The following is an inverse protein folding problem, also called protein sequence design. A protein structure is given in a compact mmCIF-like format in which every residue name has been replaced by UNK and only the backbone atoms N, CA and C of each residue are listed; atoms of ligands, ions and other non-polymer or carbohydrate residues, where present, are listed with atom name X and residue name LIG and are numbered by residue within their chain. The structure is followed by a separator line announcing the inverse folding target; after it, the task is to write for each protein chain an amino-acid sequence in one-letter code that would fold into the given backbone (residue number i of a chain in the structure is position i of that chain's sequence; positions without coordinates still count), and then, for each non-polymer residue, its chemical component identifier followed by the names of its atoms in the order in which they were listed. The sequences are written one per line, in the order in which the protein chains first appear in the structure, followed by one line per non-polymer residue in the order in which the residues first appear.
data_IF_881982638054
#
_entry.id   IF_881982638054
#
_cell.length_a   1.000
_cell.length_b   1.000
_cell.length_c   1.000
_cell.angle_alpha   90.00
_cell.angle_beta   90.00
_cell.angle_gamma   90.00
#
_symmetry.space_group_name_H-M   'P 1'
#
loop_
_entity.id
_entity.type
_entity.pdbx_description
1 polymer ?
2 branched ?
3 non-polymer ?
4 non-polymer ?
5 non-polymer ?
6 water ?
#
# COMPACT_ATOMS: atom_id res chain seq x y z
N UNK A 26 -2.61 -1.64 24.86
CA UNK A 26 -2.01 -2.22 23.64
C UNK A 26 -1.77 -1.16 22.56
N UNK A 27 -1.70 -1.60 21.31
CA UNK A 27 -1.46 -0.70 20.19
C UNK A 27 -2.23 -1.16 18.96
N UNK A 28 -2.28 -0.30 17.94
CA UNK A 28 -2.94 -0.63 16.68
C UNK A 28 -1.87 -1.28 15.83
N UNK A 29 -2.17 -2.45 15.26
CA UNK A 29 -1.17 -3.15 14.48
C UNK A 29 -1.70 -3.63 13.12
N UNK A 30 -0.85 -3.55 12.09
CA UNK A 30 -1.24 -4.01 10.78
C UNK A 30 -0.08 -4.30 9.83
N UNK A 31 -0.35 -5.14 8.83
CA UNK A 31 0.63 -5.52 7.82
C UNK A 31 0.31 -4.74 6.56
N UNK A 32 1.34 -4.26 5.86
CA UNK A 32 1.13 -3.53 4.63
C UNK A 32 1.93 -4.25 3.56
N UNK A 33 1.22 -4.78 2.57
CA UNK A 33 1.87 -5.51 1.51
C UNK A 33 1.24 -5.06 0.20
N UNK A 34 2.04 -4.99 -0.86
CA UNK A 34 1.50 -4.57 -2.13
C UNK A 34 2.01 -5.38 -3.31
N UNK A 35 1.34 -5.24 -4.45
CA UNK A 35 1.73 -5.91 -5.67
C UNK A 35 1.91 -7.40 -5.42
N UNK A 36 0.89 -8.03 -4.84
CA UNK A 36 0.96 -9.45 -4.52
C UNK A 36 0.10 -10.34 -5.42
N UNK A 37 -0.55 -9.74 -6.41
CA UNK A 37 -1.47 -10.45 -7.30
C UNK A 37 -1.11 -11.67 -8.15
N UNK A 38 -0.25 -12.56 -7.66
CA UNK A 38 0.11 -13.75 -8.41
C UNK A 38 0.27 -13.63 -9.92
N UNK A 39 -0.27 -14.59 -10.66
CA UNK A 39 -0.20 -14.61 -12.14
C UNK A 39 -1.51 -15.08 -12.78
N UNK A 40 -1.68 -14.85 -14.10
CA UNK A 40 -2.89 -15.22 -14.86
C UNK A 40 -3.09 -16.72 -15.12
N UNK A 41 -2.02 -17.50 -15.08
CA UNK A 41 -2.17 -18.94 -15.33
C UNK A 41 -2.06 -19.79 -14.08
N UNK A 42 -2.87 -20.84 -14.02
CA UNK A 42 -2.90 -21.76 -12.89
C UNK A 42 -1.51 -22.14 -12.43
N UNK A 43 -1.31 -22.35 -11.12
CA UNK A 43 -2.28 -22.26 -10.01
C UNK A 43 -2.72 -20.85 -9.63
N UNK A 44 -2.26 -19.87 -10.41
CA UNK A 44 -2.60 -18.46 -10.20
C UNK A 44 -1.92 -17.76 -9.02
N UNK A 45 -0.89 -18.40 -8.48
CA UNK A 45 -0.10 -17.83 -7.40
C UNK A 45 1.37 -18.17 -7.66
N UNK A 46 2.28 -17.43 -7.06
CA UNK A 46 3.70 -17.69 -7.27
C UNK A 46 4.38 -18.10 -5.98
N UNK A 47 5.63 -18.56 -6.11
CA UNK A 47 6.41 -18.99 -4.96
C UNK A 47 6.61 -17.81 -4.02
N UNK A 48 6.88 -16.63 -4.57
CA UNK A 48 7.05 -15.45 -3.73
C UNK A 48 5.77 -15.09 -2.98
N UNK A 49 4.63 -15.14 -3.67
CA UNK A 49 3.38 -14.79 -3.01
C UNK A 49 3.07 -15.72 -1.85
N UNK A 50 3.35 -17.01 -2.05
CA UNK A 50 3.11 -18.01 -1.01
C UNK A 50 4.11 -17.86 0.13
N UNK A 51 5.35 -17.52 -0.19
CA UNK A 51 6.37 -17.34 0.86
C UNK A 51 5.97 -16.15 1.74
N UNK A 52 5.50 -15.08 1.11
CA UNK A 52 5.08 -13.92 1.87
C UNK A 52 3.82 -14.20 2.70
N UNK A 53 2.91 -15.00 2.16
CA UNK A 53 1.70 -15.34 2.90
C UNK A 53 2.09 -16.14 4.15
N UNK A 54 3.03 -17.06 3.98
CA UNK A 54 3.49 -17.89 5.10
C UNK A 54 4.11 -17.03 6.21
N UNK A 55 5.04 -16.15 5.84
CA UNK A 55 5.70 -15.29 6.80
C UNK A 55 4.75 -14.26 7.41
N UNK A 56 3.69 -13.91 6.68
CA UNK A 56 2.70 -12.97 7.24
C UNK A 56 2.00 -13.71 8.38
N UNK A 57 1.73 -14.99 8.17
CA UNK A 57 1.07 -15.80 9.17
C UNK A 57 1.95 -15.95 10.42
N UNK A 58 3.23 -16.19 10.22
CA UNK A 58 4.17 -16.34 11.33
C UNK A 58 4.30 -15.04 12.12
N UNK A 59 4.25 -13.92 11.41
CA UNK A 59 4.34 -12.60 12.04
C UNK A 59 3.11 -12.39 12.93
N UNK A 60 1.94 -12.71 12.38
CA UNK A 60 0.69 -12.57 13.11
C UNK A 60 0.68 -13.46 14.35
N UNK A 61 1.17 -14.69 14.21
CA UNK A 61 1.22 -15.64 15.32
C UNK A 61 2.06 -15.12 16.49
N UNK A 62 3.03 -14.25 16.18
CA UNK A 62 3.93 -13.70 17.19
C UNK A 62 3.51 -12.34 17.73
N UNK A 63 3.21 -11.42 16.82
CA UNK A 63 2.83 -10.05 17.19
C UNK A 63 1.34 -9.78 17.16
N UNK A 64 0.59 -10.57 16.40
CA UNK A 64 -0.82 -10.36 16.29
C UNK A 64 -1.02 -9.25 15.27
N UNK A 65 -2.26 -9.04 14.83
CA UNK A 65 -2.53 -7.98 13.86
C UNK A 65 -4.01 -7.66 13.84
N UNK A 66 -4.32 -6.37 13.73
CA UNK A 66 -5.71 -5.93 13.70
C UNK A 66 -6.28 -6.01 12.28
N UNK A 67 -5.42 -5.81 11.28
CA UNK A 67 -5.85 -5.89 9.90
C UNK A 67 -4.67 -5.89 8.93
N UNK A 68 -4.95 -6.20 7.67
CA UNK A 68 -3.94 -6.21 6.63
C UNK A 68 -4.33 -5.19 5.57
N UNK A 69 -3.36 -4.41 5.12
CA UNK A 69 -3.62 -3.39 4.11
C UNK A 69 -2.99 -3.81 2.78
N UNK A 70 -3.76 -3.69 1.70
CA UNK A 70 -3.24 -4.02 0.37
C UNK A 70 -2.98 -2.71 -0.35
N UNK A 71 -1.80 -2.58 -0.93
CA UNK A 71 -1.43 -1.37 -1.64
C UNK A 71 -1.54 -1.41 -3.16
N UNK A 72 -2.46 -2.24 -3.67
CA UNK A 72 -2.67 -2.30 -5.10
C UNK A 72 -2.01 -3.41 -5.89
N UNK A 73 -2.50 -3.60 -7.11
CA UNK A 73 -2.04 -4.64 -8.03
C UNK A 73 -2.37 -5.96 -7.37
N UNK A 74 -3.67 -6.12 -7.14
CA UNK A 74 -4.26 -7.27 -6.49
C UNK A 74 -4.34 -8.52 -7.38
N UNK A 75 -4.48 -8.32 -8.69
CA UNK A 75 -4.57 -9.43 -9.65
C UNK A 75 -3.85 -9.12 -10.96
N UNK A 76 -2.70 -9.76 -11.18
CA UNK A 76 -1.90 -9.58 -12.39
C UNK A 76 -2.39 -10.50 -13.51
N UNK A 77 -2.35 -10.05 -14.76
CA UNK A 77 -1.87 -8.71 -15.14
C UNK A 77 -3.01 -7.83 -15.61
N UNK A 78 -4.24 -8.32 -15.55
CA UNK A 78 -5.38 -7.54 -16.05
C UNK A 78 -6.57 -7.51 -15.09
N UNK A 79 -6.31 -7.57 -13.79
CA UNK A 79 -7.40 -7.55 -12.83
C UNK A 79 -8.38 -8.72 -12.97
N UNK A 80 -9.62 -8.50 -12.54
CA UNK A 80 -10.66 -9.52 -12.62
C UNK A 80 -11.79 -9.09 -13.57
N UNK A 81 -12.53 -10.06 -14.11
CA UNK A 81 -13.62 -9.76 -15.05
C UNK A 81 -14.91 -9.34 -14.33
N UNK A 82 -15.25 -10.07 -13.29
CA UNK A 82 -16.47 -9.83 -12.52
C UNK A 82 -16.26 -10.28 -11.08
N UNK A 83 -17.27 -10.14 -10.25
CA UNK A 83 -17.16 -10.52 -8.84
C UNK A 83 -17.15 -12.03 -8.60
N UNK A 84 -17.39 -12.81 -9.64
CA UNK A 84 -17.39 -14.27 -9.52
C UNK A 84 -16.12 -14.89 -10.09
N UNK A 85 -15.20 -14.04 -10.53
CA UNK A 85 -13.92 -14.46 -11.10
C UNK A 85 -13.22 -15.46 -10.17
N UNK A 86 -12.71 -16.56 -10.74
CA UNK A 86 -12.03 -17.59 -9.96
C UNK A 86 -10.75 -17.10 -9.28
N UNK A 87 -10.19 -16.01 -9.82
CA UNK A 87 -8.96 -15.43 -9.29
C UNK A 87 -9.09 -15.00 -7.82
N UNK A 88 -10.28 -14.60 -7.41
CA UNK A 88 -10.48 -14.19 -6.02
C UNK A 88 -10.15 -15.34 -5.06
N UNK A 89 -10.55 -16.55 -5.41
CA UNK A 89 -10.27 -17.75 -4.60
C UNK A 89 -8.86 -18.26 -4.82
N UNK A 90 -8.41 -18.28 -6.07
CA UNK A 90 -7.09 -18.79 -6.40
C UNK A 90 -5.89 -17.86 -6.14
N UNK A 91 -6.07 -16.57 -6.31
CA UNK A 91 -4.94 -15.68 -6.04
C UNK A 91 -5.01 -15.12 -4.63
N UNK A 92 -6.21 -14.93 -4.10
CA UNK A 92 -6.33 -14.38 -2.75
C UNK A 92 -6.73 -15.35 -1.62
N UNK A 93 -8.00 -15.73 -1.58
CA UNK A 93 -8.49 -16.61 -0.51
C UNK A 93 -7.63 -17.83 -0.16
N UNK A 94 -7.26 -18.63 -1.16
CA UNK A 94 -6.48 -19.83 -0.91
C UNK A 94 -4.99 -19.63 -0.64
N UNK A 95 -4.49 -18.44 -0.96
CA UNK A 95 -3.08 -18.14 -0.71
C UNK A 95 -2.95 -17.72 0.76
N UNK A 96 -3.79 -16.79 1.20
CA UNK A 96 -3.77 -16.33 2.59
C UNK A 96 -4.76 -17.16 3.39
N UNK A 97 -4.56 -18.47 3.38
CA UNK A 97 -5.43 -19.42 4.04
C UNK A 97 -4.98 -19.98 5.39
N UNK A 98 -3.86 -19.50 5.93
CA UNK A 98 -3.40 -20.02 7.20
C UNK A 98 -4.40 -19.73 8.33
N UNK A 99 -4.48 -20.66 9.28
CA UNK A 99 -5.38 -20.55 10.42
C UNK A 99 -5.20 -19.23 11.17
N UNK A 100 -3.95 -18.78 11.26
CA UNK A 100 -3.64 -17.52 11.93
C UNK A 100 -4.19 -16.29 11.21
N UNK A 101 -4.33 -16.37 9.89
CA UNK A 101 -4.84 -15.24 9.10
C UNK A 101 -6.36 -15.20 9.05
N UNK A 102 -7.00 -16.27 9.51
CA UNK A 102 -8.46 -16.33 9.51
C UNK A 102 -9.08 -15.23 10.37
N UNK A 103 -10.12 -14.61 9.84
CA UNK A 103 -10.83 -13.54 10.52
C UNK A 103 -10.16 -12.18 10.53
N UNK A 104 -8.96 -12.07 9.96
CA UNK A 104 -8.29 -10.77 9.93
C UNK A 104 -8.76 -9.99 8.71
N UNK A 105 -9.32 -8.79 8.94
CA UNK A 105 -9.84 -7.89 7.91
C UNK A 105 -8.76 -7.33 6.97
N UNK A 106 -9.10 -7.21 5.70
CA UNK A 106 -8.20 -6.64 4.69
C UNK A 106 -8.84 -5.36 4.19
N UNK A 107 -8.06 -4.30 4.08
CA UNK A 107 -8.57 -3.04 3.53
C UNK A 107 -7.79 -2.85 2.25
N UNK A 108 -8.53 -2.87 1.15
CA UNK A 108 -7.95 -2.79 -0.19
C UNK A 108 -8.07 -1.45 -0.92
N UNK A 109 -7.13 -1.28 -1.85
CA UNK A 109 -7.02 -0.11 -2.71
C UNK A 109 -6.61 -0.67 -4.06
N UNK A 110 -6.88 0.06 -5.13
CA UNK A 110 -6.56 -0.43 -6.48
C UNK A 110 -5.28 0.09 -7.13
N UNK A 111 -4.63 -0.78 -7.90
CA UNK A 111 -3.42 -0.42 -8.62
C UNK A 111 -3.71 -0.33 -10.11
N UNK A 112 -2.69 -0.07 -10.92
CA UNK A 112 -2.88 0.05 -12.37
C UNK A 112 -3.32 -1.22 -13.08
N UNK A 113 -2.83 -2.38 -12.65
CA UNK A 113 -3.23 -3.63 -13.28
C UNK A 113 -4.68 -3.98 -12.97
N UNK A 114 -5.16 -3.54 -11.81
CA UNK A 114 -6.55 -3.78 -11.43
C UNK A 114 -7.46 -2.97 -12.34
N UNK A 115 -6.96 -1.80 -12.74
CA UNK A 115 -7.72 -0.91 -13.62
C UNK A 115 -7.75 -1.35 -15.08
N UNK A 116 -7.02 -2.40 -15.42
CA UNK A 116 -7.04 -2.90 -16.78
C UNK A 116 -8.22 -3.86 -16.84
N UNK A 117 -8.79 -4.12 -15.67
CA UNK A 117 -9.93 -5.01 -15.59
C UNK A 117 -11.13 -4.28 -15.04
N UNK A 118 -11.95 -4.99 -14.27
CA UNK A 118 -13.17 -4.46 -13.67
C UNK A 118 -12.93 -4.12 -12.19
N UNK A 119 -12.85 -2.82 -11.86
CA UNK A 119 -12.63 -2.43 -10.47
C UNK A 119 -13.92 -2.49 -9.67
N UNK A 120 -15.05 -2.33 -10.36
CA UNK A 120 -16.34 -2.41 -9.69
C UNK A 120 -16.51 -3.80 -9.11
N UNK A 121 -15.94 -4.79 -9.78
CA UNK A 121 -16.02 -6.17 -9.32
C UNK A 121 -15.25 -6.36 -8.01
N UNK A 122 -14.11 -5.68 -7.89
CA UNK A 122 -13.32 -5.80 -6.66
C UNK A 122 -14.03 -5.12 -5.51
N UNK A 123 -14.83 -4.10 -5.83
CA UNK A 123 -15.59 -3.40 -4.80
C UNK A 123 -16.78 -4.26 -4.38
N UNK A 124 -17.42 -4.88 -5.37
CA UNK A 124 -18.58 -5.73 -5.12
C UNK A 124 -18.22 -7.01 -4.39
N UNK A 125 -16.97 -7.46 -4.53
CA UNK A 125 -16.53 -8.67 -3.85
C UNK A 125 -16.59 -8.53 -2.33
N UNK A 126 -16.67 -7.28 -1.85
CA UNK A 126 -16.74 -7.01 -0.42
C UNK A 126 -18.00 -7.59 0.19
N UNK A 127 -19.00 -7.86 -0.66
CA UNK A 127 -20.26 -8.41 -0.19
C UNK A 127 -20.28 -9.94 -0.28
N UNK A 128 -19.22 -10.50 -0.84
CA UNK A 128 -19.10 -11.95 -0.99
C UNK A 128 -18.14 -12.51 0.06
N UNK A 129 -17.08 -11.77 0.35
CA UNK A 129 -16.10 -12.19 1.34
C UNK A 129 -16.09 -11.24 2.51
N UNK A 130 -16.22 -11.79 3.71
CA UNK A 130 -16.24 -11.03 4.96
C UNK A 130 -14.95 -10.26 5.21
N UNK A 131 -13.81 -10.92 5.00
CA UNK A 131 -12.50 -10.32 5.22
C UNK A 131 -12.14 -9.20 4.23
N UNK A 132 -12.65 -9.31 3.00
CA UNK A 132 -12.37 -8.32 1.94
C UNK A 132 -13.19 -7.03 2.07
N UNK A 133 -12.52 -5.91 2.36
CA UNK A 133 -13.17 -4.61 2.52
C UNK A 133 -12.64 -3.58 1.53
N UNK A 134 -13.45 -3.29 0.52
CA UNK A 134 -13.12 -2.33 -0.53
C UNK A 134 -14.47 -1.66 -0.87
N UNK A 135 -14.95 -0.75 0.01
CA UNK A 135 -16.22 -0.02 -0.15
C UNK A 135 -16.36 0.88 -1.37
N UNK A 136 -15.24 1.39 -1.88
CA UNK A 136 -15.25 2.27 -3.04
C UNK A 136 -13.80 2.59 -3.46
N UNK A 137 -13.62 3.26 -4.61
CA UNK A 137 -12.31 3.63 -5.14
C UNK A 137 -11.41 4.30 -4.10
N UNK A 138 -11.98 5.21 -3.33
CA UNK A 138 -11.22 5.87 -2.28
C UNK A 138 -12.13 6.12 -1.09
N UNK A 139 -11.57 5.99 0.11
CA UNK A 139 -12.35 6.17 1.32
C UNK A 139 -11.49 6.45 2.54
N UNK A 140 -12.18 6.77 3.63
CA UNK A 140 -11.57 7.09 4.91
C UNK A 140 -11.77 5.96 5.92
N UNK A 141 -10.75 5.73 6.75
CA UNK A 141 -10.80 4.72 7.79
C UNK A 141 -10.46 5.42 9.08
N UNK A 142 -11.13 5.05 10.16
CA UNK A 142 -10.90 5.69 11.46
C UNK A 142 -10.76 4.64 12.57
N UNK A 143 -9.59 4.59 13.21
CA UNK A 143 -9.33 3.63 14.27
C UNK A 143 -9.06 4.30 15.62
N UNK A 144 -9.46 3.60 16.68
CA UNK A 144 -9.31 4.08 18.05
C UNK A 144 -8.54 3.06 18.87
N UNK A 145 -7.30 3.40 19.23
CA UNK A 145 -6.42 2.51 20.01
C UNK A 145 -6.84 2.34 21.47
N UNK A 146 -6.94 1.09 21.94
CA UNK A 146 -7.32 0.69 23.31
C UNK A 146 -6.58 1.43 24.43
N UNK A 147 -7.32 1.80 25.46
CA UNK A 147 -6.79 2.52 26.61
C UNK A 147 -6.34 3.92 26.22
N UNK A 148 -5.31 3.97 25.40
CA UNK A 148 -4.77 5.24 24.94
C UNK A 148 -5.89 6.07 24.30
N UNK A 149 -5.75 7.40 24.34
CA UNK A 149 -6.74 8.27 23.74
C UNK A 149 -6.39 8.40 22.26
N UNK A 150 -5.31 7.72 21.86
CA UNK A 150 -4.82 7.74 20.50
C UNK A 150 -5.84 7.28 19.46
N UNK A 151 -5.98 8.10 18.42
CA UNK A 151 -6.88 7.83 17.31
C UNK A 151 -6.05 7.85 16.02
N UNK A 152 -6.43 7.03 15.06
CA UNK A 152 -5.72 6.95 13.78
C UNK A 152 -6.68 7.02 12.60
N UNK A 153 -6.35 7.86 11.62
CA UNK A 153 -7.15 8.00 10.42
C UNK A 153 -6.28 7.61 9.22
N UNK A 154 -6.87 6.89 8.28
CA UNK A 154 -6.15 6.47 7.08
C UNK A 154 -6.99 6.73 5.85
N UNK A 155 -6.41 7.40 4.87
CA UNK A 155 -7.12 7.71 3.65
C UNK A 155 -6.60 6.88 2.49
N UNK A 156 -7.40 5.91 2.06
CA UNK A 156 -7.05 5.02 0.95
C UNK A 156 -7.41 5.73 -0.35
N UNK A 157 -6.40 6.02 -1.17
CA UNK A 157 -6.64 6.71 -2.44
C UNK A 157 -6.59 5.78 -3.65
N UNK A 158 -7.02 6.32 -4.78
CA UNK A 158 -6.96 5.61 -6.05
C UNK A 158 -6.13 6.50 -6.97
N UNK A 159 -4.82 6.29 -6.93
CA UNK A 159 -3.90 7.08 -7.73
C UNK A 159 -4.06 6.91 -9.24
N UNK A 160 -4.72 5.84 -9.68
CA UNK A 160 -4.93 5.67 -11.11
C UNK A 160 -5.93 6.72 -11.59
N UNK A 161 -6.95 7.01 -10.77
CA UNK A 161 -7.96 8.01 -11.10
C UNK A 161 -7.36 9.42 -11.02
N UNK A 162 -6.23 9.55 -10.34
CA UNK A 162 -5.58 10.85 -10.20
C UNK A 162 -4.54 11.13 -11.28
N UNK A 163 -3.77 10.10 -11.66
CA UNK A 163 -2.71 10.29 -12.64
C UNK A 163 -2.86 9.53 -13.96
N UNK A 164 -3.83 8.64 -14.06
CA UNK A 164 -4.00 7.86 -15.27
C UNK A 164 -3.32 6.53 -15.10
N UNK A 165 -3.50 5.62 -16.05
CA UNK A 165 -2.89 4.29 -15.95
C UNK A 165 -1.52 4.27 -16.60
N UNK A 166 -0.49 3.90 -15.83
CA UNK A 166 0.87 3.85 -16.35
C UNK A 166 1.03 2.89 -17.53
N UNK A 167 0.08 1.97 -17.67
CA UNK A 167 0.12 1.02 -18.77
C UNK A 167 -0.37 1.62 -20.09
N UNK A 168 -0.93 2.83 -20.01
CA UNK A 168 -1.42 3.51 -21.21
C UNK A 168 -0.32 4.31 -21.92
N UNK A 169 0.85 4.44 -21.29
CA UNK A 169 1.93 5.20 -21.90
C UNK A 169 3.22 4.41 -22.07
N UNK A 170 3.93 4.71 -23.16
CA UNK A 170 5.20 4.04 -23.47
C UNK A 170 6.26 4.29 -22.39
N UNK A 171 6.24 5.47 -21.80
CA UNK A 171 7.21 5.82 -20.76
C UNK A 171 6.93 5.06 -19.47
N UNK A 172 5.73 4.49 -19.37
CA UNK A 172 5.31 3.72 -18.19
C UNK A 172 5.07 4.63 -16.99
N UNK A 173 4.85 5.91 -17.27
CA UNK A 173 4.58 6.89 -16.24
C UNK A 173 3.15 7.39 -16.44
N UNK A 174 2.37 7.52 -15.36
CA UNK A 174 0.99 7.99 -15.47
C UNK A 174 1.04 9.48 -15.82
N UNK A 175 1.01 9.79 -17.11
CA UNK A 175 1.08 11.17 -17.58
C UNK A 175 -0.09 12.05 -17.19
N UNK A 176 -1.31 11.61 -17.47
CA UNK A 176 -2.48 12.42 -17.14
C UNK A 176 -3.71 11.56 -16.86
N UNK A 177 -4.64 12.09 -16.04
CA UNK A 177 -5.89 11.41 -15.67
C UNK A 177 -6.78 11.25 -16.88
N UNK A 178 -7.65 10.25 -16.86
CA UNK A 178 -8.58 10.01 -17.96
C UNK A 178 -9.76 10.99 -17.87
N UNK A 179 -10.09 11.41 -16.66
CA UNK A 179 -11.19 12.35 -16.47
C UNK A 179 -10.85 13.46 -15.47
N UNK A 180 -10.95 14.70 -15.92
CA UNK A 180 -10.66 15.85 -15.07
C UNK A 180 -11.53 15.89 -13.81
N UNK A 181 -12.84 15.84 -13.99
CA UNK A 181 -13.73 15.87 -12.85
C UNK A 181 -13.46 14.81 -11.80
N UNK A 182 -13.17 13.60 -12.24
CA UNK A 182 -12.89 12.51 -11.32
C UNK A 182 -11.68 12.79 -10.44
N UNK A 183 -10.60 13.28 -11.06
CA UNK A 183 -9.36 13.57 -10.35
C UNK A 183 -9.52 14.78 -9.45
N UNK A 184 -10.07 15.85 -10.02
CA UNK A 184 -10.28 17.09 -9.29
C UNK A 184 -11.13 16.86 -8.04
N UNK A 185 -12.15 16.00 -8.16
CA UNK A 185 -13.03 15.69 -7.04
C UNK A 185 -12.34 14.95 -5.90
N UNK A 186 -11.54 13.93 -6.22
CA UNK A 186 -10.82 13.17 -5.19
C UNK A 186 -9.84 14.05 -4.43
N UNK A 187 -9.17 14.95 -5.15
CA UNK A 187 -8.22 15.87 -4.54
C UNK A 187 -8.95 16.85 -3.60
N UNK A 188 -10.14 17.27 -4.00
CA UNK A 188 -10.94 18.19 -3.21
C UNK A 188 -11.45 17.47 -1.96
N UNK A 189 -11.78 16.20 -2.11
CA UNK A 189 -12.26 15.38 -1.01
C UNK A 189 -11.14 15.19 0.03
N UNK A 190 -9.96 14.81 -0.44
CA UNK A 190 -8.84 14.59 0.46
C UNK A 190 -8.40 15.85 1.20
N UNK A 191 -8.38 16.98 0.50
CA UNK A 191 -7.99 18.24 1.10
C UNK A 191 -8.96 18.65 2.22
N UNK A 192 -10.26 18.48 1.98
CA UNK A 192 -11.25 18.84 2.98
C UNK A 192 -11.22 17.86 4.16
N UNK A 193 -10.90 16.60 3.89
CA UNK A 193 -10.81 15.58 4.94
C UNK A 193 -9.59 15.83 5.81
N UNK A 194 -8.48 16.22 5.18
CA UNK A 194 -7.25 16.50 5.90
C UNK A 194 -7.35 17.78 6.71
N UNK A 195 -8.14 18.73 6.23
CA UNK A 195 -8.33 20.00 6.94
C UNK A 195 -9.48 19.89 7.92
N UNK A 196 -9.57 18.75 8.60
CA UNK A 196 -10.64 18.54 9.57
C UNK A 196 -10.31 17.34 10.46
N UNK A 197 -9.32 16.56 10.05
CA UNK A 197 -8.93 15.37 10.80
C UNK A 197 -8.34 15.75 12.16
N UNK A 198 -8.96 15.26 13.22
CA UNK A 198 -8.52 15.54 14.60
C UNK A 198 -7.65 14.41 15.15
N UNK A 199 -7.55 13.31 14.41
CA UNK A 199 -6.76 12.15 14.83
C UNK A 199 -5.32 12.46 15.19
N UNK A 200 -4.74 11.59 16.02
CA UNK A 200 -3.35 11.74 16.47
C UNK A 200 -2.36 11.29 15.41
N UNK A 201 -2.77 10.37 14.56
CA UNK A 201 -1.93 9.89 13.47
C UNK A 201 -2.80 9.92 12.22
N UNK A 202 -2.22 10.41 11.12
CA UNK A 202 -2.94 10.47 9.85
C UNK A 202 -2.07 9.89 8.75
N UNK A 203 -2.56 8.83 8.12
CA UNK A 203 -1.83 8.17 7.05
C UNK A 203 -2.60 8.25 5.74
N UNK A 204 -1.86 8.29 4.63
CA UNK A 204 -2.44 8.33 3.31
C UNK A 204 -1.80 7.21 2.51
N UNK A 205 -2.58 6.49 1.74
CA UNK A 205 -2.04 5.37 0.96
C UNK A 205 -2.55 5.40 -0.47
N UNK A 206 -1.72 4.93 -1.39
CA UNK A 206 -2.06 4.89 -2.79
C UNK A 206 -1.13 3.89 -3.46
N UNK A 207 -1.40 3.52 -4.69
CA UNK A 207 -0.54 2.56 -5.38
C UNK A 207 0.77 3.20 -5.82
N UNK A 208 0.64 4.27 -6.62
CA UNK A 208 1.78 4.99 -7.16
C UNK A 208 2.59 5.71 -6.07
N UNK A 209 3.91 5.74 -6.23
CA UNK A 209 4.82 6.39 -5.28
C UNK A 209 4.99 7.90 -5.52
N UNK A 210 5.23 8.63 -4.45
CA UNK A 210 5.49 10.06 -4.56
C UNK A 210 6.99 10.08 -4.81
N UNK A 211 7.75 9.53 -3.85
CA UNK A 211 9.21 9.43 -3.96
C UNK A 211 9.61 7.95 -4.07
N UNK A 212 10.53 7.65 -4.98
CA UNK A 212 11.04 6.29 -5.16
C UNK A 212 12.33 6.32 -5.99
N UNK A 213 13.28 5.47 -5.62
CA UNK A 213 14.56 5.43 -6.33
C UNK A 213 14.69 4.25 -7.29
N UNK A 214 13.65 3.42 -7.36
CA UNK A 214 13.70 2.22 -8.20
C UNK A 214 13.33 2.36 -9.67
N UNK A 215 12.83 1.27 -10.27
CA UNK A 215 12.48 1.23 -11.69
C UNK A 215 11.62 2.36 -12.26
N UNK A 216 10.48 2.64 -11.63
CA UNK A 216 9.62 3.71 -12.10
C UNK A 216 9.98 5.06 -11.51
N UNK A 217 10.38 5.05 -10.24
CA UNK A 217 10.75 6.29 -9.60
C UNK A 217 9.56 7.15 -9.19
N UNK A 218 9.80 8.43 -8.86
CA UNK A 218 8.74 9.35 -8.45
C UNK A 218 7.69 9.55 -9.53
N UNK A 219 6.45 9.79 -9.11
CA UNK A 219 5.35 10.03 -10.03
C UNK A 219 5.15 11.54 -10.07
N UNK A 220 5.59 12.16 -11.15
CA UNK A 220 5.48 13.61 -11.30
C UNK A 220 4.13 14.18 -10.83
N UNK A 221 3.04 13.57 -11.29
CA UNK A 221 1.71 14.02 -10.92
C UNK A 221 1.45 14.05 -9.41
N UNK A 222 2.00 13.09 -8.67
CA UNK A 222 1.79 13.03 -7.23
C UNK A 222 2.68 14.02 -6.50
N UNK A 223 3.89 14.22 -7.03
CA UNK A 223 4.82 15.16 -6.43
C UNK A 223 4.24 16.57 -6.54
N UNK A 224 3.62 16.87 -7.67
CA UNK A 224 3.05 18.19 -7.91
C UNK A 224 1.67 18.41 -7.33
N UNK A 225 0.87 17.35 -7.27
CA UNK A 225 -0.50 17.46 -6.78
C UNK A 225 -0.86 16.88 -5.41
N UNK A 226 -0.08 15.93 -4.92
CA UNK A 226 -0.42 15.31 -3.63
C UNK A 226 0.56 15.67 -2.52
N UNK A 227 1.84 15.53 -2.81
CA UNK A 227 2.90 15.80 -1.84
C UNK A 227 2.70 17.10 -1.03
N UNK A 228 2.39 18.22 -1.72
CA UNK A 228 2.20 19.49 -1.02
C UNK A 228 1.21 19.41 0.15
N UNK A 229 0.14 18.65 -0.03
CA UNK A 229 -0.89 18.51 1.00
C UNK A 229 -0.40 17.83 2.29
N UNK A 230 0.54 16.90 2.14
CA UNK A 230 1.06 16.14 3.26
C UNK A 230 1.66 16.97 4.41
N UNK A 231 2.66 17.79 4.11
CA UNK A 231 3.28 18.62 5.15
C UNK A 231 2.35 19.72 5.65
N UNK A 232 1.52 20.24 4.75
CA UNK A 232 0.60 21.31 5.10
C UNK A 232 -0.41 20.93 6.19
N UNK A 233 -0.91 19.69 6.14
CA UNK A 233 -1.89 19.25 7.13
C UNK A 233 -1.35 18.29 8.19
N UNK A 234 -0.04 18.09 8.19
CA UNK A 234 0.57 17.22 9.19
C UNK A 234 0.38 15.71 9.03
N UNK A 235 0.48 15.23 7.79
CA UNK A 235 0.34 13.81 7.53
C UNK A 235 1.58 13.08 8.05
N UNK A 236 1.35 11.99 8.78
CA UNK A 236 2.44 11.20 9.33
C UNK A 236 3.28 10.55 8.24
N UNK A 237 2.62 9.86 7.31
CA UNK A 237 3.32 9.19 6.22
C UNK A 237 2.42 8.79 5.05
N UNK A 238 3.05 8.54 3.90
CA UNK A 238 2.33 8.11 2.69
C UNK A 238 2.79 6.68 2.41
N UNK A 239 1.86 5.76 2.19
CA UNK A 239 2.22 4.37 1.94
C UNK A 239 1.92 4.03 0.48
N UNK A 240 2.72 3.17 -0.13
CA UNK A 240 2.48 2.81 -1.52
C UNK A 240 3.25 1.56 -1.95
N UNK A 241 3.04 1.17 -3.21
CA UNK A 241 3.72 0.02 -3.78
C UNK A 241 4.21 0.39 -5.17
N UNK A 242 3.72 -0.32 -6.18
CA UNK A 242 4.05 -0.10 -7.59
C UNK A 242 5.47 -0.46 -8.00
N UNK A 243 6.47 0.09 -7.33
CA UNK A 243 7.87 -0.28 -7.62
C UNK A 243 8.06 -1.55 -6.77
N UNK A 244 8.53 -2.63 -7.40
CA UNK A 244 8.68 -3.91 -6.72
C UNK A 244 9.90 -4.15 -5.83
N UNK A 245 9.84 -3.55 -4.64
CA UNK A 245 10.90 -3.66 -3.65
C UNK A 245 10.42 -3.03 -2.34
N UNK A 246 11.33 -2.83 -1.39
CA UNK A 246 10.98 -2.23 -0.11
C UNK A 246 11.83 -0.97 0.05
N UNK A 247 11.21 0.12 0.49
CA UNK A 247 11.92 1.37 0.68
C UNK A 247 11.31 2.21 1.79
N UNK A 248 12.17 3.00 2.42
CA UNK A 248 11.73 3.96 3.41
C UNK A 248 12.44 5.27 3.13
N UNK A 249 11.69 6.33 2.88
CA UNK A 249 12.26 7.65 2.63
C UNK A 249 11.61 8.63 3.61
N UNK A 250 12.25 9.77 3.83
CA UNK A 250 11.72 10.76 4.76
C UNK A 250 12.19 12.15 4.33
N UNK A 251 11.25 13.05 4.03
CA UNK A 251 11.65 14.39 3.59
C UNK A 251 12.07 15.30 4.75
N UNK A 252 12.40 16.54 4.44
CA UNK A 252 12.85 17.50 5.44
C UNK A 252 11.75 18.03 6.36
N UNK A 253 10.49 17.78 6.00
CA UNK A 253 9.39 18.24 6.84
C UNK A 253 9.02 17.18 7.86
N UNK A 254 9.68 16.02 7.78
CA UNK A 254 9.41 14.95 8.73
C UNK A 254 8.41 13.90 8.27
N UNK A 255 7.88 14.05 7.07
CA UNK A 255 6.90 13.10 6.54
C UNK A 255 7.62 11.81 6.14
N UNK A 256 7.00 10.68 6.42
CA UNK A 256 7.62 9.42 6.06
C UNK A 256 7.04 8.84 4.79
N UNK A 257 7.86 8.11 4.04
CA UNK A 257 7.40 7.49 2.82
C UNK A 257 7.72 5.99 2.86
N UNK A 258 6.66 5.21 3.05
CA UNK A 258 6.78 3.75 3.14
C UNK A 258 6.41 3.09 1.82
N UNK A 259 7.37 2.41 1.19
CA UNK A 259 7.11 1.73 -0.07
C UNK A 259 7.19 0.21 0.18
N UNK A 260 6.07 -0.47 -0.06
CA UNK A 260 5.98 -1.91 0.16
C UNK A 260 5.31 -2.56 -1.05
N UNK A 261 6.10 -2.87 -2.08
CA UNK A 261 5.56 -3.47 -3.28
C UNK A 261 6.31 -4.73 -3.69
N UNK A 262 6.74 -5.51 -2.70
CA UNK A 262 7.51 -6.73 -2.93
C UNK A 262 6.76 -8.00 -2.54
N UNK A 263 5.43 -7.99 -2.65
CA UNK A 263 4.67 -9.16 -2.29
C UNK A 263 4.61 -10.26 -3.35
N UNK A 264 5.10 -9.99 -4.56
CA UNK A 264 5.04 -10.98 -5.63
C UNK A 264 6.26 -10.95 -6.56
N UNK A 265 6.89 -9.78 -6.70
CA UNK A 265 8.06 -9.61 -7.54
C UNK A 265 9.14 -8.85 -6.79
N UNK A 266 10.37 -8.91 -7.30
CA UNK A 266 11.51 -8.21 -6.69
C UNK A 266 12.41 -7.65 -7.79
N UNK A 267 12.30 -6.34 -8.05
CA UNK A 267 13.11 -5.67 -9.07
C UNK A 267 14.28 -4.97 -8.36
N UNK A 268 15.52 -5.30 -8.76
CA UNK A 268 16.78 -4.76 -8.21
C UNK A 268 17.11 -3.29 -8.54
N UNK A 269 16.49 -2.78 -9.60
CA UNK A 269 16.76 -1.42 -10.06
C UNK A 269 16.83 -0.30 -9.00
N UNK A 270 17.81 0.58 -9.17
CA UNK A 270 17.99 1.76 -8.31
C UNK A 270 18.17 2.90 -9.31
N UNK A 271 17.57 2.71 -10.48
CA UNK A 271 17.62 3.63 -11.62
C UNK A 271 17.31 5.11 -11.35
N UNK A 272 16.40 5.40 -10.43
CA UNK A 272 16.04 6.79 -10.14
C UNK A 272 16.57 7.39 -8.86
N UNK A 273 17.63 6.83 -8.29
CA UNK A 273 18.14 7.39 -7.04
C UNK A 273 18.62 8.83 -7.17
N UNK A 274 19.03 9.23 -8.37
CA UNK A 274 19.50 10.58 -8.60
C UNK A 274 18.33 11.55 -8.74
N UNK A 275 17.13 11.00 -8.93
CA UNK A 275 15.93 11.82 -9.09
C UNK A 275 15.23 12.10 -7.77
N UNK A 276 15.77 11.54 -6.69
CA UNK A 276 15.20 11.75 -5.37
C UNK A 276 16.12 12.72 -4.61
N UNK A 277 15.55 13.74 -3.97
CA UNK A 277 16.36 14.69 -3.21
C UNK A 277 17.36 14.01 -2.28
N UNK A 278 18.57 14.57 -2.21
CA UNK A 278 19.62 14.02 -1.35
C UNK A 278 19.16 13.95 0.11
N UNK A 279 19.49 12.85 0.77
CA UNK A 279 19.11 12.69 2.16
C UNK A 279 17.80 11.96 2.43
N UNK A 280 16.91 11.93 1.44
CA UNK A 280 15.62 11.27 1.61
C UNK A 280 15.66 9.75 1.79
N UNK A 281 16.46 9.06 0.99
CA UNK A 281 16.55 7.60 1.10
C UNK A 281 17.16 7.14 2.42
N UNK A 282 16.38 6.42 3.22
CA UNK A 282 16.88 5.90 4.48
C UNK A 282 17.08 4.39 4.40
N UNK A 283 16.22 3.72 3.63
CA UNK A 283 16.33 2.28 3.49
C UNK A 283 15.85 1.73 2.15
N UNK A 284 16.55 0.72 1.66
CA UNK A 284 16.18 0.07 0.42
C UNK A 284 16.70 -1.36 0.29
N UNK A 285 15.87 -2.22 -0.27
CA UNK A 285 16.23 -3.62 -0.50
C UNK A 285 15.39 -4.14 -1.65
N UNK A 286 16.06 -4.65 -2.69
CA UNK A 286 15.35 -5.17 -3.83
C UNK A 286 16.05 -6.33 -4.50
N UNK A 287 16.84 -7.09 -3.74
CA UNK A 287 17.58 -8.23 -4.27
C UNK A 287 16.69 -9.21 -5.04
N UNK A 288 17.04 -9.46 -6.29
CA UNK A 288 16.27 -10.36 -7.14
C UNK A 288 16.21 -11.80 -6.64
N UNK A 289 17.18 -12.18 -5.81
CA UNK A 289 17.22 -13.53 -5.28
C UNK A 289 16.42 -13.66 -3.99
N UNK A 290 15.82 -12.56 -3.56
CA UNK A 290 15.00 -12.52 -2.36
C UNK A 290 13.57 -12.95 -2.72
N UNK A 291 12.87 -13.54 -1.75
CA UNK A 291 11.49 -13.98 -1.97
C UNK A 291 10.48 -12.84 -1.83
N UNK A 292 10.95 -11.64 -1.53
CA UNK A 292 10.04 -10.51 -1.37
C UNK A 292 9.91 -10.14 0.09
N UNK A 293 8.91 -9.31 0.41
CA UNK A 293 8.72 -8.88 1.77
C UNK A 293 7.52 -7.97 1.96
N UNK A 294 7.36 -7.47 3.18
CA UNK A 294 6.24 -6.61 3.53
C UNK A 294 6.63 -5.79 4.74
N UNK A 295 5.72 -4.96 5.23
CA UNK A 295 5.99 -4.14 6.40
C UNK A 295 4.98 -4.41 7.52
N UNK A 296 5.44 -4.22 8.75
CA UNK A 296 4.61 -4.42 9.92
C UNK A 296 4.58 -3.08 10.66
N UNK A 297 3.40 -2.52 10.82
CA UNK A 297 3.26 -1.24 11.50
C UNK A 297 2.57 -1.34 12.86
N UNK A 298 3.15 -0.69 13.85
CA UNK A 298 2.60 -0.67 15.19
C UNK A 298 2.52 0.79 15.66
N UNK A 299 1.29 1.24 15.89
CA UNK A 299 1.03 2.61 16.32
C UNK A 299 0.68 2.65 17.81
N UNK A 300 1.49 3.38 18.57
CA UNK A 300 1.25 3.49 20.00
C UNK A 300 1.09 4.92 20.50
N UNK A 301 0.92 5.08 21.80
CA UNK A 301 0.72 6.39 22.40
C UNK A 301 1.89 7.36 22.23
N UNK A 302 3.10 6.83 22.05
CA UNK A 302 4.27 7.67 21.90
C UNK A 302 4.75 7.81 20.47
N UNK A 303 4.60 6.75 19.67
CA UNK A 303 5.05 6.80 18.28
C UNK A 303 4.61 5.61 17.44
N UNK A 304 4.81 5.76 16.13
CA UNK A 304 4.47 4.72 15.16
C UNK A 304 5.76 4.09 14.68
N UNK A 305 5.89 2.78 14.82
CA UNK A 305 7.09 2.10 14.35
C UNK A 305 6.77 1.34 13.07
N UNK A 306 7.78 1.11 12.25
CA UNK A 306 7.60 0.42 10.98
C UNK A 306 8.73 -0.58 10.80
N UNK A 307 8.38 -1.85 10.70
CA UNK A 307 9.40 -2.88 10.52
C UNK A 307 9.27 -3.48 9.12
N UNK A 308 10.41 -3.64 8.46
CA UNK A 308 10.45 -4.24 7.13
C UNK A 308 10.85 -5.69 7.32
N UNK A 309 9.98 -6.59 6.86
CA UNK A 309 10.22 -8.02 6.99
C UNK A 309 10.38 -8.72 5.64
N UNK A 310 11.42 -9.53 5.51
CA UNK A 310 11.65 -10.26 4.27
C UNK A 310 10.93 -11.61 4.41
N UNK A 311 10.39 -12.11 3.29
CA UNK A 311 9.65 -13.37 3.30
C UNK A 311 10.43 -14.50 3.95
N UNK A 312 11.76 -14.47 3.81
CA UNK A 312 12.62 -15.49 4.40
C UNK A 312 12.44 -15.56 5.91
N UNK A 313 12.03 -14.44 6.51
CA UNK A 313 11.80 -14.43 7.95
C UNK A 313 12.60 -13.42 8.75
N UNK A 314 13.55 -12.73 8.13
CA UNK A 314 14.34 -11.77 8.88
C UNK A 314 13.86 -10.32 8.73
N UNK A 315 14.00 -9.54 9.80
CA UNK A 315 13.62 -8.13 9.77
C UNK A 315 14.84 -7.37 9.28
N UNK A 316 14.66 -6.58 8.23
CA UNK A 316 15.75 -5.83 7.61
C UNK A 316 16.01 -4.41 8.13
N UNK A 317 14.95 -3.73 8.53
CA UNK A 317 15.06 -2.34 8.99
C UNK A 317 13.87 -1.98 9.87
N UNK A 318 14.05 -0.98 10.72
CA UNK A 318 12.96 -0.56 11.59
C UNK A 318 13.15 0.88 12.03
N UNK A 319 12.11 1.71 11.85
CA UNK A 319 12.13 3.11 12.25
C UNK A 319 10.87 3.48 13.00
N UNK A 320 10.86 4.68 13.56
CA UNK A 320 9.70 5.17 14.30
C UNK A 320 9.40 6.59 13.87
N UNK A 321 8.14 6.99 14.04
CA UNK A 321 7.70 8.33 13.69
C UNK A 321 6.88 8.92 14.83
N UNK A 322 7.27 10.12 15.29
CA UNK A 322 6.61 10.83 16.39
C UNK A 322 5.11 10.98 16.20
N UNK A 323 4.43 11.30 17.29
CA UNK A 323 3.00 11.50 17.26
C UNK A 323 2.74 12.90 16.73
N UNK A 324 1.59 13.06 16.06
CA UNK A 324 1.19 14.33 15.48
C UNK A 324 0.89 15.35 16.58
N UNK A 325 1.50 16.56 16.49
CA UNK A 325 1.30 17.62 17.47
C UNK A 325 -0.17 17.91 17.77
#
# INVERSE_FOLDING_TARGET
MDTWMVLLGLQILLLPLLAHCTAPASTLRFVAVGDWGGVPNAPFHTAREMANAKEIARTVQIMGADFIMSLGDNFYFTGVHDANDKRFQETFEDVFSDRALRNIPWYVLAGNHDHLGNVSAQIAYSKISKRWNFPSPYYRLRFKVPRSNITVAIFMLDTVMLCGNSDDFVSQQPEMPRDLGVARTQLSWLKKQLAAAKEDYVLVAGHYPIWSIAEHGPTRCLVKNLRPLLAAYGVTAYLCGHDHNLQYLQDENGVGYVLSGAGNFMDPSVRHQRKVPNGYLRFHYGSEDSLGGFTYVEIGSKEMSITYVEASGKSLFKTSLPRRPRP
#
